data_IF_966270549855
#
_entry.id   IF_966270549855
#
_cell.length_a   1.000
_cell.length_b   1.000
_cell.length_c   1.000
_cell.angle_alpha   90.00
_cell.angle_beta   90.00
_cell.angle_gamma   90.00
#
_symmetry.space_group_name_H-M   'P 1'
#
loop_
_entity.id
_entity.type
_entity.pdbx_description
1 polymer ?
#
# COMPACT_ATOMS: atom_id res chain seq x y z
N UNK A 1 25.56 -30.06 19.47
CA UNK A 1 26.85 -29.06 19.00
C UNK A 1 25.23 -28.05 19.05
N UNK A 2 25.83 -26.89 19.85
CA UNK A 2 25.00 -25.61 19.94
C UNK A 2 25.52 -24.71 18.53
N UNK A 3 24.72 -24.50 17.99
CA UNK A 3 24.83 -22.71 16.80
C UNK A 3 25.67 -22.21 16.89
N UNK A 4 26.57 -21.81 16.40
CA UNK A 4 27.58 -20.43 16.71
C UNK A 4 26.47 -19.07 16.64
N UNK A 5 26.70 -18.64 17.78
CA UNK A 5 26.66 -17.04 18.22
C UNK A 5 26.72 -16.54 17.13
N UNK A 6 25.99 -15.65 16.46
CA UNK A 6 26.75 -14.22 15.79
C UNK A 6 27.09 -13.07 17.16
N UNK A 7 28.71 -13.24 17.12
CA UNK A 7 28.84 -12.13 18.09
C UNK A 7 29.06 -11.02 16.92
N UNK A 8 27.53 -10.47 17.49
CA UNK A 8 27.24 -8.82 17.05
C UNK A 8 28.46 -8.04 17.87
N UNK A 9 28.91 -7.49 16.54
CA UNK A 9 29.88 -6.10 17.50
C UNK A 9 29.34 -5.62 18.49
N UNK A 10 29.96 -5.60 19.49
CA UNK A 10 29.59 -4.66 20.24
C UNK A 10 29.96 -3.38 20.93
N UNK A 11 29.77 -2.37 21.22
CA UNK A 11 30.53 -0.93 21.77
C UNK A 11 31.85 -1.37 22.49
N UNK A 12 31.45 -1.96 23.40
CA UNK A 12 33.36 -2.73 23.95
C UNK A 12 34.30 -2.95 22.87
N UNK A 13 33.81 -3.87 22.09
CA UNK A 13 34.68 -4.40 21.40
C UNK A 13 35.35 -2.99 20.21
N UNK A 14 34.60 -2.64 19.94
CA UNK A 14 34.83 -1.06 18.96
C UNK A 14 35.59 -0.18 19.85
N UNK A 15 35.53 -0.04 21.26
CA UNK A 15 36.14 1.10 22.21
C UNK A 15 37.43 0.30 22.18
N UNK A 16 37.46 -0.76 22.18
CA UNK A 16 38.99 -1.52 22.68
C UNK A 16 39.57 -1.30 21.12
N UNK A 17 38.87 -1.55 20.50
CA UNK A 17 39.74 -1.33 18.78
C UNK A 17 40.18 -0.19 18.38
N UNK A 18 39.36 0.94 19.04
CA UNK A 18 39.62 2.77 18.85
C UNK A 18 40.91 2.97 19.91
N UNK A 19 41.15 2.62 21.10
CA UNK A 19 41.78 2.55 22.25
C UNK A 19 43.53 2.11 21.68
N UNK A 20 43.01 1.04 21.29
CA UNK A 20 44.20 -0.09 20.91
C UNK A 20 44.78 0.90 19.11
N UNK A 21 44.40 1.62 18.48
CA UNK A 21 44.22 2.54 17.29
C UNK A 21 45.12 3.60 18.12
N UNK A 22 45.42 3.63 19.16
CA UNK A 22 45.84 5.51 19.39
C UNK A 22 45.00 6.35 19.23
N UNK A 23 43.17 5.98 19.75
CA UNK A 23 42.76 7.04 19.81
C UNK A 23 42.29 7.73 20.86
N UNK A 24 42.31 8.50 21.92
CA UNK A 24 42.07 8.90 22.93
C UNK A 24 40.79 8.56 23.32
N UNK A 25 40.60 8.10 24.72
CA UNK A 25 39.70 7.03 25.03
C UNK A 25 38.31 8.08 25.19
N UNK A 26 37.97 9.14 25.70
CA UNK A 26 37.31 10.48 25.70
C UNK A 26 36.83 10.04 24.13
N UNK A 27 37.57 10.36 23.03
CA UNK A 27 37.11 10.15 21.85
C UNK A 27 37.00 9.12 21.18
N UNK A 28 37.14 8.16 21.62
CA UNK A 28 36.72 6.48 21.23
C UNK A 28 35.91 6.27 21.69
N UNK A 29 35.26 6.90 23.36
CA UNK A 29 34.35 6.62 23.87
C UNK A 29 33.04 7.43 23.14
N UNK A 30 33.29 8.50 22.74
CA UNK A 30 32.38 9.07 21.69
C UNK A 30 32.09 8.12 20.81
N UNK A 31 32.78 8.18 19.62
CA UNK A 31 32.87 7.45 18.73
C UNK A 31 32.29 6.05 18.59
N UNK A 32 32.38 5.10 19.31
CA UNK A 32 32.15 3.58 20.19
C UNK A 32 30.39 3.63 20.10
N UNK A 33 30.06 5.18 20.74
CA UNK A 33 28.75 5.62 21.30
C UNK A 33 27.99 5.66 19.81
N UNK A 34 28.68 6.43 19.17
CA UNK A 34 27.88 6.95 17.75
C UNK A 34 27.77 5.73 16.68
N UNK A 35 29.04 5.26 16.49
CA UNK A 35 29.31 3.72 15.81
C UNK A 35 28.19 2.67 16.37
N UNK A 36 27.36 2.16 17.26
CA UNK A 36 26.99 1.50 17.91
C UNK A 36 25.45 1.76 17.88
N UNK A 37 25.13 3.27 18.03
CA UNK A 37 23.86 3.85 17.77
C UNK A 37 23.12 4.38 16.96
N UNK A 38 24.06 4.30 16.22
CA UNK A 38 23.75 5.17 14.60
C UNK A 38 22.59 6.35 14.75
N UNK A 39 22.70 7.33 15.76
CA UNK A 39 21.47 7.80 15.97
C UNK A 39 21.01 8.97 14.96
N UNK A 40 22.10 9.47 13.88
CA UNK A 40 21.55 9.79 12.70
C UNK A 40 20.67 8.93 11.08
N UNK A 41 21.38 7.77 11.42
CA UNK A 41 21.11 6.60 10.58
C UNK A 41 19.54 6.09 10.83
N UNK A 42 19.25 6.22 12.30
CA UNK A 42 18.32 5.80 12.91
C UNK A 42 16.89 6.85 12.68
N UNK A 43 16.92 8.71 12.34
CA UNK A 43 16.33 9.26 12.89
C UNK A 43 15.89 9.86 11.12
N UNK A 44 17.14 9.42 10.60
CA UNK A 44 17.05 9.43 8.91
C UNK A 44 15.47 8.09 8.15
N UNK A 45 15.42 7.32 9.02
CA UNK A 45 15.58 6.35 8.73
C UNK A 45 13.72 6.38 9.11
N UNK A 46 13.20 6.56 10.18
CA UNK A 46 11.96 7.45 10.93
C UNK A 46 11.68 8.08 10.18
N UNK A 47 12.00 9.35 9.65
CA UNK A 47 11.70 10.59 8.83
C UNK A 47 10.75 9.57 7.44
N UNK A 48 11.57 8.83 6.75
CA UNK A 48 11.17 7.75 5.97
C UNK A 48 10.31 7.15 5.72
N UNK A 49 9.92 6.21 7.12
CA UNK A 49 9.39 5.38 7.66
C UNK A 49 8.13 6.42 7.74
N UNK A 50 7.77 7.14 8.34
CA UNK A 50 6.72 8.38 8.29
C UNK A 50 6.53 9.03 6.90
N UNK A 51 7.21 9.19 6.24
CA UNK A 51 6.77 9.73 5.36
C UNK A 51 6.21 8.58 4.07
N UNK A 52 6.70 7.38 3.96
CA UNK A 52 6.34 6.45 3.11
C UNK A 52 4.88 5.69 4.05
N UNK A 53 4.93 6.08 5.20
CA UNK A 53 3.49 5.76 5.88
C UNK A 53 2.30 6.17 5.59
N UNK A 54 2.89 8.03 5.67
CA UNK A 54 1.97 9.24 5.08
C UNK A 54 1.61 8.70 3.52
N UNK A 55 2.30 8.43 2.72
CA UNK A 55 2.13 8.05 1.38
C UNK A 55 1.50 7.23 0.92
N UNK A 56 2.05 6.07 2.00
CA UNK A 56 0.62 4.78 1.60
C UNK A 56 -0.68 5.12 1.91
N UNK A 57 -1.02 5.90 3.04
CA UNK A 57 -2.13 5.97 3.65
C UNK A 57 -3.45 7.47 2.82
N UNK A 58 -2.43 7.84 1.59
CA UNK A 58 -2.97 9.06 0.46
C UNK A 58 -3.60 8.17 -0.15
N UNK A 59 -2.72 7.26 -0.54
CA UNK A 59 -2.88 6.25 -1.52
C UNK A 59 -3.69 5.33 -1.78
N UNK A 60 -3.70 5.19 -0.24
CA UNK A 60 -4.98 4.34 -0.16
C UNK A 60 -6.31 4.85 -0.17
N UNK A 61 -6.43 5.93 0.27
CA UNK A 61 -7.44 7.04 0.44
C UNK A 61 -8.16 7.18 -1.08
N UNK A 62 -7.15 7.65 -2.48
CA UNK A 62 -7.33 7.64 -3.05
C UNK A 62 -8.08 6.44 -4.30
N UNK A 63 -7.19 5.24 -3.47
CA UNK A 63 -8.11 4.31 -4.11
C UNK A 63 -9.72 3.78 -3.74
N UNK A 64 -10.09 4.21 -2.53
CA UNK A 64 -11.37 3.89 -2.00
C UNK A 64 -12.20 4.90 -2.66
N UNK A 65 -11.48 6.42 -2.66
CA UNK A 65 -12.29 7.40 -3.85
C UNK A 65 -12.88 6.81 -4.94
N UNK A 66 -11.55 6.55 -5.61
CA UNK A 66 -11.88 5.59 -6.78
C UNK A 66 -12.51 4.79 -7.34
N UNK A 67 -12.56 2.95 -5.74
CA UNK A 67 -13.93 2.24 -5.76
C UNK A 67 -15.04 2.63 -5.81
N UNK A 68 -15.57 3.94 -4.86
CA UNK A 68 -16.69 4.31 -4.87
C UNK A 68 -17.63 5.04 -5.93
N UNK A 69 -16.42 5.96 -6.68
CA UNK A 69 -16.56 6.33 -8.10
C UNK A 69 -17.18 5.44 -8.71
N UNK A 70 -16.49 4.00 -8.75
CA UNK A 70 -16.14 2.83 -9.89
C UNK A 70 -17.72 2.31 -9.75
N UNK A 71 -18.07 2.22 -8.52
CA UNK A 71 -19.37 1.18 -7.83
C UNK A 71 -20.34 2.00 -8.63
N UNK A 72 -20.27 3.40 -7.85
CA UNK A 72 -21.82 4.35 -7.99
C UNK A 72 -21.85 3.79 -10.19
N UNK A 73 -20.81 4.24 -10.79
CA UNK A 73 -20.87 3.85 -12.27
C UNK A 73 -21.96 2.90 -12.70
N UNK A 74 -21.32 2.09 -12.23
CA UNK A 74 -21.72 0.52 -12.80
C UNK A 74 -23.19 0.18 -12.03
N UNK A 75 -23.15 0.70 -11.03
CA UNK A 75 -24.90 0.75 -9.94
C UNK A 75 -25.38 1.41 -11.51
N UNK A 76 -25.15 2.50 -11.69
CA UNK A 76 -25.97 3.42 -12.45
C UNK A 76 -25.93 2.90 -14.26
N UNK A 77 -25.23 1.93 -14.70
CA UNK A 77 -25.38 1.52 -15.77
C UNK A 77 -25.77 0.12 -15.87
N UNK A 78 -25.81 -0.59 -15.08
CA UNK A 78 -26.40 -1.68 -14.22
C UNK A 78 -28.06 -1.46 -14.34
N UNK A 79 -28.33 -0.26 -13.65
CA UNK A 79 -29.85 0.33 -13.65
C UNK A 79 -30.28 0.36 -15.48
N UNK A 80 -29.58 1.34 -15.99
CA UNK A 80 -30.00 1.88 -17.53
C UNK A 80 -29.95 0.49 -18.31
N UNK A 81 -28.95 -0.24 -18.17
CA UNK A 81 -29.47 -1.54 -18.87
C UNK A 81 -30.62 -2.66 -18.83
N UNK A 82 -31.14 -2.55 -17.56
CA UNK A 82 -32.21 -2.84 -17.41
C UNK A 82 -33.68 -1.93 -17.92
N UNK A 83 -33.82 -0.82 -17.73
CA UNK A 83 -34.58 -0.33 -18.49
C UNK A 83 -34.48 -0.65 -19.77
N UNK A 84 -33.44 -0.72 -20.61
CA UNK A 84 -33.51 -0.60 -21.61
C UNK A 84 -33.70 -2.16 -22.29
N UNK A 85 -33.73 -2.83 -21.48
CA UNK A 85 -33.82 -4.41 -21.82
C UNK A 85 -35.34 -4.54 -21.63
N UNK A 86 -35.61 -3.99 -20.51
CA UNK A 86 -37.37 -4.32 -20.84
C UNK A 86 -38.13 -3.14 -21.71
N UNK A 87 -37.76 -1.79 -21.94
CA UNK A 87 -38.16 -1.67 -23.48
C UNK A 87 -38.06 -2.20 -24.48
N UNK A 88 -37.17 -3.07 -25.07
CA UNK A 88 -36.93 -3.46 -26.26
C UNK A 88 -37.68 -5.19 -25.98
N UNK A 89 -37.98 -5.57 -24.55
CA UNK A 89 -38.83 -6.73 -24.57
C UNK A 89 -39.99 -6.24 -24.91
N UNK A 90 -40.73 -5.64 -23.93
CA UNK A 90 -41.93 -4.29 -24.30
C UNK A 90 -41.95 -4.51 -26.37
N UNK A 91 -41.35 -3.67 -26.49
CA UNK A 91 -41.59 -4.07 -28.11
C UNK A 91 -41.70 -5.01 -29.26
N UNK A 92 -40.67 -6.03 -28.72
CA UNK A 92 -40.80 -7.06 -29.64
C UNK A 92 -41.88 -8.11 -29.16
N UNK A 93 -42.50 -7.77 -27.99
CA UNK A 93 -43.96 -8.64 -27.33
C UNK A 93 -44.99 -7.87 -28.37
N UNK A 94 -44.87 -6.72 -27.95
CA UNK A 94 -46.38 -6.00 -28.98
C UNK A 94 -46.09 -5.86 -30.79
N UNK A 95 -44.79 -5.83 -31.31
CA UNK A 95 -44.99 -6.48 -33.08
C UNK A 95 -45.42 -7.98 -33.02
N UNK A 96 -44.82 -9.27 -32.08
CA UNK A 96 -44.98 -10.65 -32.48
C UNK A 96 -46.87 -10.27 -32.41
N UNK A 97 -47.41 -10.10 -31.44
CA UNK A 97 -48.67 -9.63 -30.66
C UNK A 97 -49.79 -9.27 -32.40
N UNK A 98 -48.96 -8.39 -32.99
CA UNK A 98 -49.62 -7.55 -34.25
C UNK A 98 -49.40 -8.42 -35.40
N UNK A 99 -47.98 -9.04 -35.49
CA UNK A 99 -48.01 -9.96 -36.88
C UNK A 99 -48.75 -11.17 -36.24
N UNK A 100 -49.00 -11.96 -35.40
CA UNK A 100 -50.25 -12.85 -35.09
C UNK A 100 -51.67 -12.79 -35.71
N UNK A 101 -52.08 -11.11 -34.80
CA UNK A 101 -53.28 -10.93 -35.55
C UNK A 101 -53.25 -10.37 -36.90
N UNK A 102 -52.38 -10.23 -37.51
CA UNK A 102 -52.49 -10.20 -38.98
C UNK A 102 -52.69 -11.71 -39.88
N UNK A 103 -51.47 -12.58 -39.01
CA UNK A 103 -51.64 -14.10 -39.98
C UNK A 103 -52.98 -14.82 -39.63
N UNK A 104 -53.29 -14.28 -38.45
CA UNK A 104 -54.80 -15.18 -38.00
C UNK A 104 -56.11 -14.53 -38.54
N UNK A 105 -55.83 -13.71 -39.08
CA UNK A 105 -57.19 -13.51 -40.24
C UNK A 105 -56.75 -14.03 -41.39
#
# INVERSE_FOLDING_TARGET
MGLPQTIGITRQMVLNELIKAGINRDIADDLSYRYYHNELTFKDLELIKMELKSDIKDLDNKIDENKIKLESTLKLHNWMFGTIITLCTGIFLTLIGIIYSFLSK
#
